data_IF_941046783326
#
_entry.id   IF_941046783326
#
_cell.length_a   1.000
_cell.length_b   1.000
_cell.length_c   1.000
_cell.angle_alpha   90.00
_cell.angle_beta   90.00
_cell.angle_gamma   90.00
#
_symmetry.space_group_name_H-M   'P 1'
#
loop_
_entity.id
_entity.type
_entity.pdbx_description
1 polymer ?
#
# COMPACT_ATOMS: atom_id res chain seq x y z
N UNK A 1 50.50 16.23 -5.75
CA UNK A 1 50.31 16.12 -5.66
C UNK A 1 49.89 15.65 -5.32
N UNK A 2 49.19 15.41 -5.47
CA UNK A 2 48.07 15.05 -5.34
C UNK A 2 47.77 13.71 -5.44
N UNK A 3 47.51 13.95 -5.09
CA UNK A 3 46.32 13.52 -5.30
C UNK A 3 45.78 13.04 -5.30
N UNK A 4 45.83 12.87 -5.45
CA UNK A 4 44.58 12.48 -5.32
C UNK A 4 44.03 12.02 -4.70
N UNK A 5 43.59 11.68 -5.00
CA UNK A 5 42.77 11.35 -4.93
C UNK A 5 41.89 10.57 -4.97
N UNK A 6 41.65 10.62 -4.90
CA UNK A 6 40.57 10.23 -4.64
C UNK A 6 40.25 9.41 -4.94
N UNK A 7 39.78 9.28 -5.45
CA UNK A 7 39.00 8.38 -4.96
C UNK A 7 38.20 8.28 -4.60
N UNK A 8 37.85 7.89 -4.62
CA UNK A 8 37.02 7.06 -4.25
C UNK A 8 36.16 6.96 -4.43
N UNK A 9 36.11 6.83 -4.25
CA UNK A 9 35.04 7.28 -3.83
C UNK A 9 34.02 5.97 -4.69
N UNK A 10 33.82 6.24 -4.58
CA UNK A 10 32.59 5.24 -5.39
C UNK A 10 32.19 4.11 -5.17
N UNK A 11 32.63 3.70 -4.33
CA UNK A 11 31.90 2.63 -3.73
C UNK A 11 30.74 2.65 -3.42
N UNK A 12 30.02 3.80 -3.06
CA UNK A 12 28.99 3.75 -2.35
C UNK A 12 28.08 3.15 -3.10
N UNK A 13 27.72 2.82 -4.14
CA UNK A 13 27.02 2.13 -4.66
C UNK A 13 26.58 0.87 -4.51
N UNK A 14 27.39 0.26 -4.02
CA UNK A 14 27.04 -1.53 -3.71
C UNK A 14 25.58 -1.49 -2.70
N UNK A 15 25.85 -0.33 -1.76
CA UNK A 15 24.89 -0.42 -0.84
C UNK A 15 23.13 -0.13 -1.32
N UNK A 16 23.47 0.49 -2.53
CA UNK A 16 22.34 1.11 -2.53
C UNK A 16 21.59 -0.28 -3.61
N UNK A 17 22.31 -1.08 -4.11
CA UNK A 17 22.27 -2.36 -5.25
C UNK A 17 20.84 -2.89 -4.10
N UNK A 18 21.08 -3.18 -2.78
CA UNK A 18 20.60 -3.74 -1.69
C UNK A 18 19.11 -3.79 -2.07
N UNK A 19 18.91 -2.17 -1.92
CA UNK A 19 17.27 -1.73 -1.92
C UNK A 19 16.76 -2.40 -2.97
N UNK A 20 17.52 -2.66 -3.97
CA UNK A 20 16.11 -2.68 -5.09
C UNK A 20 16.04 -4.43 -5.41
N UNK A 21 16.39 -5.30 -4.41
CA UNK A 21 16.02 -6.82 -4.53
C UNK A 21 14.77 -6.77 -3.68
N UNK A 22 14.22 -6.04 -3.29
CA UNK A 22 12.58 -6.33 -2.28
C UNK A 22 11.77 -4.86 -3.53
N UNK A 23 11.16 -6.11 -4.45
CA UNK A 23 10.08 -5.51 -5.24
C UNK A 23 8.82 -4.60 -4.35
N UNK A 24 8.72 -3.07 -5.19
CA UNK A 24 7.86 -2.59 -4.70
C UNK A 24 6.27 -2.67 -5.11
N UNK A 25 5.11 -2.93 -3.56
CA UNK A 25 4.13 -2.78 -4.34
C UNK A 25 3.52 -1.61 -4.31
N UNK A 26 2.87 -0.94 -5.13
CA UNK A 26 2.22 0.40 -4.98
C UNK A 26 1.07 0.09 -4.93
N UNK A 27 0.31 0.59 -3.50
CA UNK A 27 -1.42 0.61 -3.51
C UNK A 27 -1.81 2.06 -3.28
N UNK A 28 -2.96 2.18 -3.80
CA UNK A 28 -4.20 3.44 -3.77
C UNK A 28 -5.68 2.25 -3.27
N UNK A 29 -6.17 3.50 -2.58
CA UNK A 29 -7.52 2.88 -2.35
C UNK A 29 -8.60 4.04 -3.14
N UNK A 30 -9.56 3.05 -3.40
CA UNK A 30 -10.22 3.76 -4.17
C UNK A 30 -11.84 3.53 -3.42
N UNK A 31 -12.58 4.71 -3.16
CA UNK A 31 -13.90 4.95 -2.57
C UNK A 31 -14.92 4.25 -3.74
N UNK A 32 -15.64 3.14 -3.79
CA UNK A 32 -16.42 2.71 -4.35
C UNK A 32 -17.58 2.63 -4.00
N UNK A 33 -18.09 3.08 -2.89
CA UNK A 33 -19.28 2.98 -2.15
C UNK A 33 -20.21 4.30 -2.71
N UNK A 34 -21.43 4.87 -1.75
CA UNK A 34 -22.00 5.80 -2.00
C UNK A 34 -22.20 6.50 -0.81
N UNK A 35 -21.29 6.67 0.38
CA UNK A 35 -20.82 7.04 1.23
C UNK A 35 -19.61 8.15 0.92
N UNK A 36 -19.28 9.06 2.05
CA UNK A 36 -18.30 9.67 1.63
C UNK A 36 -17.08 8.79 2.79
N UNK A 37 -16.04 8.32 2.08
CA UNK A 37 -14.88 8.01 3.43
C UNK A 37 -14.52 9.09 4.28
N UNK A 38 -14.91 9.73 5.34
CA UNK A 38 -14.27 11.20 6.17
C UNK A 38 -12.51 11.17 6.28
N UNK A 39 -12.40 9.38 6.24
CA UNK A 39 -10.91 9.60 6.74
C UNK A 39 -10.58 7.86 6.29
N UNK A 40 -9.46 7.58 5.28
CA UNK A 40 -8.89 6.07 5.37
C UNK A 40 -7.15 5.92 6.18
N UNK A 41 -7.17 4.86 6.80
CA UNK A 41 -5.85 5.09 7.30
C UNK A 41 -5.38 3.22 6.85
N UNK A 42 -4.52 3.10 6.04
CA UNK A 42 -4.18 1.82 6.05
C UNK A 42 -2.70 1.00 6.41
N UNK A 43 -2.55 0.63 6.83
CA UNK A 43 -1.39 -0.28 7.43
C UNK A 43 -1.07 -1.64 7.84
N UNK A 44 -0.26 -2.30 8.77
CA UNK A 44 -0.33 -3.57 8.71
C UNK A 44 -1.14 -4.12 10.32
N UNK A 45 -1.43 -5.35 10.80
CA UNK A 45 -2.04 -5.60 12.19
C UNK A 45 -1.21 -5.39 12.77
N UNK A 46 -1.04 -4.95 14.56
CA UNK A 46 -0.52 -5.23 15.21
C UNK A 46 0.94 -4.01 15.03
N UNK A 47 0.76 -2.92 14.52
CA UNK A 47 1.83 -2.44 14.24
C UNK A 47 1.16 -0.87 14.45
N UNK A 48 2.21 0.37 13.92
CA UNK A 48 1.61 1.58 13.94
C UNK A 48 2.12 2.10 12.66
N UNK A 49 1.86 1.30 11.70
CA UNK A 49 2.29 1.74 10.54
C UNK A 49 1.61 1.87 9.20
N UNK A 50 0.19 2.71 10.03
CA UNK A 50 -1.09 3.06 9.40
C UNK A 50 -0.50 4.51 8.86
N UNK A 51 -0.84 4.85 7.48
CA UNK A 51 -0.67 5.55 6.43
C UNK A 51 -1.89 6.36 6.02
N UNK A 52 -1.87 7.47 6.62
CA UNK A 52 -3.26 8.60 6.20
C UNK A 52 -3.53 8.91 5.02
N UNK A 53 -4.55 8.48 4.23
CA UNK A 53 -4.75 8.46 3.09
C UNK A 53 -5.93 9.51 2.94
N UNK A 54 -6.36 10.22 3.73
CA UNK A 54 -7.20 11.37 3.70
C UNK A 54 -8.44 11.14 3.76
N UNK A 55 -9.44 12.12 2.82
CA UNK A 55 -10.93 11.57 2.85
C UNK A 55 -11.03 11.18 1.55
N UNK A 56 -11.74 10.54 1.00
CA UNK A 56 -12.58 9.91 -0.26
C UNK A 56 -13.66 10.61 -0.42
N UNK A 57 -14.28 10.97 -1.51
CA UNK A 57 -15.97 10.76 -2.02
C UNK A 57 -16.05 9.71 -2.50
N UNK A 58 -17.35 10.00 -2.84
CA UNK A 58 -17.60 8.32 -3.81
C UNK A 58 -16.74 8.66 -5.19
N UNK A 59 -16.66 7.51 -5.36
CA UNK A 59 -15.83 7.38 -7.04
C UNK A 59 -14.11 8.23 -6.69
N UNK A 60 -13.89 8.68 -5.18
CA UNK A 60 -12.32 9.12 -5.78
C UNK A 60 -11.17 7.65 -4.92
N UNK A 61 -10.32 8.51 -5.75
CA UNK A 61 -9.00 7.19 -5.55
C UNK A 61 -8.12 7.83 -4.67
N UNK A 62 -7.41 7.34 -3.72
CA UNK A 62 -6.19 8.08 -2.97
C UNK A 62 -5.17 8.31 -4.08
N UNK A 63 -3.88 8.85 -3.19
CA UNK A 63 -2.36 8.64 -3.83
C UNK A 63 -2.29 7.27 -3.77
N UNK A 64 -0.69 7.00 -4.30
CA UNK A 64 -0.30 5.77 -4.25
C UNK A 64 0.81 5.59 -2.74
N UNK A 65 0.98 4.56 -2.07
CA UNK A 65 1.82 4.45 -1.46
C UNK A 65 2.33 2.90 -1.36
N UNK A 66 3.42 2.89 -1.20
CA UNK A 66 4.59 1.32 -1.10
C UNK A 66 3.97 1.06 -0.27
N UNK A 67 3.46 -0.49 -0.09
CA UNK A 67 3.11 -1.31 0.55
C UNK A 67 3.54 -2.49 0.75
N UNK A 68 3.81 -3.30 1.65
CA UNK A 68 4.19 -4.86 1.24
C UNK A 68 3.56 -5.83 0.41
N UNK A 69 4.24 -7.14 -0.15
CA UNK A 69 3.30 -8.13 -0.71
C UNK A 69 2.54 -8.59 -0.23
N UNK A 70 2.51 -8.33 1.42
CA UNK A 70 2.03 -9.61 1.83
C UNK A 70 0.70 -8.96 2.72
N UNK A 71 0.71 -7.26 1.81
CA UNK A 71 -0.77 -6.53 2.07
C UNK A 71 -1.97 -7.31 1.45
N UNK A 72 -2.13 -8.27 0.67
CA UNK A 72 -3.47 -8.93 0.46
C UNK A 72 -3.77 -10.08 0.98
N UNK A 73 -3.14 -10.56 2.74
CA UNK A 73 -3.54 -11.23 3.46
C UNK A 73 -2.96 -11.13 4.99
N UNK A 74 -2.36 -9.58 4.96
CA UNK A 74 -1.57 -9.11 6.44
C UNK A 74 -2.12 -7.54 6.26
N UNK A 75 -3.22 -7.23 6.54
CA UNK A 75 -3.59 -6.05 6.30
C UNK A 75 -4.37 -5.40 7.29
N UNK A 76 -4.71 -4.18 7.63
CA UNK A 76 -5.55 -3.25 8.64
C UNK A 76 -5.83 -1.60 7.89
N UNK A 77 -7.36 -1.72 7.06
CA UNK A 77 -7.71 -0.43 6.18
C UNK A 77 -8.78 -0.33 7.70
N UNK A 78 -8.49 0.98 7.48
CA UNK A 78 -9.97 1.53 8.33
C UNK A 78 -10.65 2.83 7.81
N UNK A 79 -11.89 2.69 7.99
CA UNK A 79 -12.56 3.44 7.27
C UNK A 79 -13.44 4.34 7.89
N UNK A 80 -13.11 5.58 8.13
CA UNK A 80 -14.33 6.38 8.72
C UNK A 80 -14.99 6.77 8.10
N UNK A 81 -16.35 6.64 8.31
CA UNK A 81 -17.62 7.16 8.08
C UNK A 81 -18.22 8.07 9.34
N UNK A 82 -19.50 8.97 7.98
CA UNK A 82 -19.92 10.00 9.02
C UNK A 82 -20.04 9.57 10.53
N UNK A 83 -20.68 8.77 11.00
CA UNK A 83 -21.33 7.79 12.39
C UNK A 83 -20.25 6.67 12.16
N UNK A 84 -19.87 6.40 11.85
CA UNK A 84 -19.56 5.08 12.26
C UNK A 84 -17.68 4.30 11.35
N UNK A 85 -17.34 3.80 11.70
CA UNK A 85 -15.60 3.15 11.68
C UNK A 85 -15.77 1.78 11.52
N UNK A 86 -15.29 1.31 10.15
CA UNK A 86 -15.03 0.21 9.67
C UNK A 86 -14.09 -0.45 9.50
N UNK A 87 -13.64 -1.64 9.30
CA UNK A 87 -12.11 -2.05 9.71
C UNK A 87 -12.15 -3.08 8.61
N UNK A 88 -11.28 -3.28 7.52
CA UNK A 88 -10.79 -4.51 7.37
C UNK A 88 -9.62 -5.18 7.27
N UNK A 89 -9.53 -5.83 8.18
CA UNK A 89 -8.16 -6.81 9.03
C UNK A 89 -8.26 -8.23 8.45
N UNK A 90 -7.17 -8.46 7.89
CA UNK A 90 -6.56 -9.85 7.75
C UNK A 90 -5.69 -10.02 8.17
N UNK A 91 -5.08 -11.20 9.36
CA UNK A 91 -4.06 -11.13 9.72
C UNK A 91 -4.06 -12.68 9.98
N UNK A 92 -3.68 -13.17 8.64
CA UNK A 92 -3.70 -14.38 8.39
C UNK A 92 -1.94 -15.19 8.16
N UNK A 93 -1.71 -16.03 9.38
CA UNK A 93 -0.50 -16.31 9.19
C UNK A 93 -0.63 -17.51 8.29
N UNK A 94 -0.26 -17.01 6.76
CA UNK A 94 -0.70 -18.47 5.84
C UNK A 94 0.74 -19.37 5.57
N UNK A 95 0.22 -20.56 5.57
CA UNK A 95 0.88 -21.50 5.35
C UNK A 95 1.76 -21.55 3.57
N UNK A 96 2.89 -22.03 3.23
CA UNK A 96 3.01 -21.85 2.16
C UNK A 96 1.76 -22.31 0.96
N UNK A 97 1.97 -21.53 0.07
CA UNK A 97 1.47 -21.79 -1.11
C UNK A 97 0.28 -20.39 -1.10
N UNK A 98 -0.37 -19.76 -0.17
CA UNK A 98 -0.76 -18.17 -0.63
C UNK A 98 0.11 -17.71 -1.00
N UNK A 99 -1.11 -16.80 -1.78
CA UNK A 99 -0.37 -15.71 -2.84
C UNK A 99 0.16 -14.21 -2.43
N UNK A 100 0.97 -13.74 -2.32
CA UNK A 100 1.40 -12.62 -2.39
C UNK A 100 0.89 -11.88 -3.32
N UNK A 101 0.85 -10.06 -3.08
CA UNK A 101 0.50 -9.19 -4.71
C UNK A 101 1.97 -9.55 -5.12
N UNK A 102 1.81 -9.66 -6.73
CA UNK A 102 3.43 -9.49 -7.74
C UNK A 102 3.82 -8.01 -7.43
N UNK A 103 4.68 -7.92 -7.90
CA UNK A 103 5.14 -6.59 -7.62
C UNK A 103 4.23 -5.59 -8.66
N UNK A 104 4.34 -4.45 -8.29
CA UNK A 104 3.30 -3.82 -9.44
C UNK A 104 2.19 -2.48 -8.21
N UNK A 105 1.58 -2.33 -9.16
CA UNK A 105 0.33 -1.07 -8.72
C UNK A 105 -0.90 -1.83 -9.13
N UNK A 106 -1.54 -1.39 -7.50
CA UNK A 106 -2.97 -2.18 -7.38
C UNK A 106 -3.96 -1.57 -6.54
N UNK A 107 -5.13 -1.22 -6.89
CA UNK A 107 -6.07 -0.07 -6.60
C UNK A 107 -6.89 -1.34 -5.56
N UNK A 108 -7.02 -0.91 -4.57
CA UNK A 108 -8.05 -1.62 -3.35
C UNK A 108 -9.31 -0.82 -3.90
N UNK A 109 -10.31 -1.41 -4.39
CA UNK A 109 -11.44 -0.50 -4.06
C UNK A 109 -12.73 -1.30 -3.22
N UNK A 110 -13.14 -0.77 -2.31
CA UNK A 110 -14.08 -0.75 -1.23
C UNK A 110 -15.30 -0.51 -1.81
N UNK A 111 -16.58 -1.41 -1.44
CA UNK A 111 -18.16 -0.68 -1.44
C UNK A 111 -18.83 -1.08 0.18
N UNK A 112 -19.70 -1.13 0.34
CA UNK A 112 -20.23 -1.02 1.51
C UNK A 112 -21.42 -1.90 1.27
N UNK A 113 -21.67 -3.21 2.19
CA UNK A 113 -22.71 -3.81 2.16
C UNK A 113 -23.23 -3.78 3.83
N UNK A 114 -24.03 -2.96 3.86
CA UNK A 114 -24.57 -2.46 5.06
C UNK A 114 -23.37 -1.76 5.92
N UNK A 115 -22.80 -2.45 6.95
CA UNK A 115 -21.85 -2.12 8.00
C UNK A 115 -20.58 -3.12 7.53
N UNK A 116 -20.41 -3.97 6.34
CA UNK A 116 -19.46 -4.47 6.08
C UNK A 116 -18.76 -4.02 4.84
N UNK A 117 -17.17 -4.09 4.63
CA UNK A 117 -16.43 -3.41 3.48
C UNK A 117 -16.37 -4.88 2.67
N UNK A 118 -16.47 -4.55 1.83
CA UNK A 118 -16.08 -5.45 0.55
C UNK A 118 -14.63 -5.03 -0.02
N UNK A 119 -13.93 -5.79 -0.57
CA UNK A 119 -12.69 -5.50 -1.49
C UNK A 119 -12.65 -6.45 -2.43
N UNK A 120 -12.41 -5.18 -3.60
CA UNK A 120 -12.11 -5.88 -4.80
C UNK A 120 -10.48 -5.33 -5.27
N UNK A 121 -9.82 -6.11 -5.51
CA UNK A 121 -7.95 -5.58 -5.53
C UNK A 121 -8.36 -5.86 -7.44
N UNK A 122 -7.81 -4.29 -7.78
CA UNK A 122 -7.82 -4.11 -9.30
C UNK A 122 -6.30 -3.96 -9.60
N UNK A 123 -5.97 -4.82 -10.36
CA UNK A 123 -4.21 -4.45 -10.87
C UNK A 123 -4.20 -4.15 -11.55
N UNK A 124 -3.15 -2.80 -11.71
CA UNK A 124 -2.99 -1.90 -12.85
C UNK A 124 -1.75 -1.81 -13.37
N UNK A 125 -1.62 -1.45 -14.50
CA UNK A 125 -0.38 -1.71 -15.59
C UNK A 125 0.78 -1.10 -14.86
N UNK A 126 1.97 -2.19 -15.00
CA UNK A 126 2.68 -1.51 -14.87
C UNK A 126 3.59 -1.58 -13.46
N UNK A 127 5.16 -1.85 -13.41
CA UNK A 127 5.42 -2.10 -12.17
C UNK A 127 6.50 -1.50 -11.41
N UNK A 128 6.67 -0.59 -12.31
CA UNK A 128 7.25 0.83 -12.14
C UNK A 128 6.91 1.64 -10.86
N UNK A 129 7.16 2.83 -10.21
CA UNK A 129 6.61 3.55 -9.59
C UNK A 129 5.86 4.35 -10.08
N UNK A 130 4.72 4.90 -9.34
CA UNK A 130 3.77 6.05 -10.46
C UNK A 130 3.82 7.04 -9.95
N UNK A 131 3.64 7.37 -11.82
CA UNK A 131 3.72 9.13 -11.51
C UNK A 131 2.46 9.72 -10.44
N UNK A 132 3.18 10.60 -9.77
CA UNK A 132 2.17 11.10 -8.64
C UNK A 132 0.99 12.03 -9.26
#
# INVERSE_FOLDING_TARGET
MRRTLLRLLPVLAPGLAHAQDHPTVWLRVRNNSQEVFEHVWQGLPRTRSDVDLGPLRPGQTSRWHAVPATLAHYRKTRIQLAQRQLTDVTDTSFPQGRATLEPGRYTFAYTLEGDALRLTVIPEAGTTAPDR
#
